data_IF_597015133808
#
_entry.id   IF_597015133808
#
_cell.length_a   1.000
_cell.length_b   1.000
_cell.length_c   1.000
_cell.angle_alpha   90.00
_cell.angle_beta   90.00
_cell.angle_gamma   90.00
#
_symmetry.space_group_name_H-M   'P 1'
#
loop_
_entity.id
_entity.type
_entity.pdbx_description
1 polymer ?
#
# COMPACT_ATOMS: atom_id res chain seq x y z
N UNK A 1 12.44 -10.96 -1.84
CA UNK A 1 11.68 -9.46 -2.03
C UNK A 1 10.92 -9.54 -0.62
N UNK A 2 10.93 -8.58 0.15
CA UNK A 2 10.40 -8.40 1.51
C UNK A 2 9.78 -7.28 1.36
N UNK A 3 8.29 -6.75 1.50
CA UNK A 3 7.62 -5.46 1.91
C UNK A 3 7.62 -5.06 3.52
N UNK A 4 7.91 -3.87 3.68
CA UNK A 4 7.88 -3.63 4.96
C UNK A 4 6.29 -3.36 5.58
N UNK A 5 6.59 -3.90 7.00
CA UNK A 5 5.46 -3.53 8.10
C UNK A 5 4.61 -2.74 7.36
N UNK A 6 5.27 -1.30 7.05
CA UNK A 6 4.31 -0.48 6.74
C UNK A 6 3.36 -0.75 5.47
N UNK A 7 3.21 -1.54 4.59
CA UNK A 7 2.75 -2.13 3.84
C UNK A 7 1.56 -2.76 4.08
N UNK A 8 1.63 -3.48 4.95
CA UNK A 8 0.68 -4.52 5.81
C UNK A 8 -0.20 -3.36 6.96
N UNK A 9 0.54 -2.25 7.70
CA UNK A 9 -0.58 -1.52 8.49
C UNK A 9 -1.18 -0.13 7.64
N UNK A 10 -1.22 0.17 6.60
CA UNK A 10 -1.26 0.75 5.37
C UNK A 10 -2.61 -0.23 5.05
N UNK A 11 -2.51 -1.38 4.49
CA UNK A 11 -3.68 -1.83 3.89
C UNK A 11 -4.62 -2.16 4.87
N UNK A 12 -4.49 -2.49 5.81
CA UNK A 12 -5.75 -2.55 7.44
C UNK A 12 -6.33 -1.30 7.67
N UNK A 13 -5.39 -0.58 7.57
CA UNK A 13 -6.12 0.65 7.85
C UNK A 13 -6.73 1.70 6.66
N UNK A 14 -6.33 1.17 5.54
CA UNK A 14 -7.47 1.95 4.58
C UNK A 14 -9.05 0.78 4.43
N UNK A 15 -8.61 -0.60 5.03
CA UNK A 15 -9.57 -1.62 4.57
C UNK A 15 -10.61 -1.07 6.04
N UNK A 16 -10.06 -0.83 6.77
CA UNK A 16 -10.72 -0.17 8.49
C UNK A 16 -11.74 0.73 7.89
N UNK A 17 -10.68 1.63 7.77
CA UNK A 17 -11.92 3.01 7.10
C UNK A 17 -13.01 3.10 5.43
N UNK A 18 -12.70 1.91 5.07
CA UNK A 18 -13.93 1.77 3.97
C UNK A 18 -15.04 1.30 4.34
N UNK A 19 -15.18 0.87 6.01
CA UNK A 19 -16.15 0.48 6.74
C UNK A 19 -16.99 1.63 7.25
N UNK A 20 -16.58 2.99 7.53
CA UNK A 20 -16.96 4.34 8.13
C UNK A 20 -17.74 5.16 6.98
N UNK A 21 -18.56 5.46 7.51
CA UNK A 21 -19.04 6.74 6.47
C UNK A 21 -18.36 7.60 5.71
N UNK A 22 -17.90 7.66 4.77
CA UNK A 22 -17.11 8.73 3.91
C UNK A 22 -16.75 10.06 4.38
N UNK A 23 -17.27 10.88 5.31
CA UNK A 23 -17.23 11.84 6.12
C UNK A 23 -16.52 11.30 7.18
N UNK A 24 -16.56 10.54 7.78
CA UNK A 24 -15.64 10.35 9.05
C UNK A 24 -14.15 10.12 9.12
N UNK A 25 -13.53 11.34 9.33
CA UNK A 25 -11.96 11.21 9.96
C UNK A 25 -11.96 10.20 11.50
N UNK A 26 -10.71 9.48 10.76
CA UNK A 26 -11.00 8.81 12.60
C UNK A 26 -8.75 9.18 12.58
N UNK A 27 -8.75 9.65 13.83
CA UNK A 27 -7.09 10.62 14.63
C UNK A 27 -5.97 9.15 14.45
N UNK A 28 -5.16 9.60 13.82
CA UNK A 28 -4.13 8.48 14.18
C UNK A 28 -3.99 7.83 14.95
N UNK A 29 -4.13 8.03 16.35
CA UNK A 29 -4.08 7.87 17.76
C UNK A 29 -5.02 6.45 17.74
N UNK A 30 -6.09 6.37 17.42
CA UNK A 30 -7.29 5.74 17.24
C UNK A 30 -7.15 4.60 16.08
N UNK A 31 -6.49 5.01 15.35
CA UNK A 31 -6.25 4.16 14.47
C UNK A 31 -4.80 3.04 14.72
N UNK A 32 -3.87 3.48 15.17
CA UNK A 32 -2.70 2.86 15.72
C UNK A 32 -2.98 1.90 17.06
N UNK A 33 -4.32 2.99 17.95
CA UNK A 33 -4.50 1.76 19.34
C UNK A 33 -5.40 0.50 19.05
N UNK A 34 -5.81 0.46 17.62
CA UNK A 34 -6.40 -0.59 17.03
C UNK A 34 -6.17 -1.86 16.73
N UNK A 35 -4.85 -1.46 16.16
CA UNK A 35 -3.45 -2.85 16.10
C UNK A 35 -2.77 -2.38 17.47
N UNK A 36 -2.49 -1.46 18.35
CA UNK A 36 -1.42 -1.64 18.99
C UNK A 36 -0.02 -1.05 18.75
N UNK A 37 -0.32 -0.67 17.43
CA UNK A 37 0.61 0.19 16.30
C UNK A 37 1.03 1.59 17.56
N UNK A 38 2.70 1.66 16.97
CA UNK A 38 3.45 2.82 17.57
C UNK A 38 2.75 4.16 16.45
N UNK A 39 1.84 5.12 17.36
CA UNK A 39 1.63 6.04 16.24
C UNK A 39 2.43 7.09 15.25
N UNK A 40 3.19 7.02 15.46
CA UNK A 40 4.17 7.77 14.78
C UNK A 40 4.43 7.46 13.79
N UNK A 41 4.71 5.54 13.80
CA UNK A 41 5.23 5.03 12.66
C UNK A 41 4.06 5.01 11.51
N UNK A 42 2.84 4.93 12.47
CA UNK A 42 1.23 4.55 11.43
C UNK A 42 1.66 5.93 11.20
N UNK A 43 1.48 7.18 11.22
CA UNK A 43 1.62 8.13 10.95
C UNK A 43 2.35 9.03 9.54
N UNK A 44 3.20 8.17 9.91
CA UNK A 44 4.06 8.04 8.27
C UNK A 44 3.90 7.90 7.15
N UNK A 45 3.21 6.63 7.86
CA UNK A 45 2.61 5.77 6.49
C UNK A 45 1.17 6.44 5.92
N UNK A 46 0.45 6.70 6.85
CA UNK A 46 -0.70 7.62 6.50
C UNK A 46 -0.44 8.79 5.99
N UNK A 47 0.65 9.41 5.91
CA UNK A 47 1.23 10.93 5.38
C UNK A 47 1.61 10.16 4.31
N UNK A 48 2.00 9.05 3.66
CA UNK A 48 2.53 8.53 2.35
C UNK A 48 1.20 8.35 1.57
N UNK A 49 0.24 7.67 2.07
CA UNK A 49 -1.44 7.63 1.74
C UNK A 49 -1.86 9.05 1.45
N UNK A 50 -2.00 10.16 1.96
CA UNK A 50 -1.88 10.90 1.79
C UNK A 50 -1.50 11.94 0.59
N UNK A 51 -0.37 11.60 0.47
CA UNK A 51 0.46 12.24 -0.77
C UNK A 51 0.38 11.51 -1.94
N UNK A 52 -0.04 10.11 -2.05
CA UNK A 52 -0.52 9.18 -3.02
C UNK A 52 -1.80 9.46 -3.55
N UNK A 53 -3.00 10.47 -2.53
CA UNK A 53 -4.44 10.54 -2.93
C UNK A 53 -5.50 9.57 -2.72
N UNK A 54 -4.79 8.41 -1.62
CA UNK A 54 -5.36 7.10 -1.23
C UNK A 54 -6.56 8.00 0.16
N UNK A 55 -5.54 8.66 0.95
CA UNK A 55 -6.34 9.23 2.29
C UNK A 55 -6.11 10.96 1.49
N UNK A 56 -6.78 11.22 2.61
CA UNK A 56 -7.46 12.96 3.12
C UNK A 56 -7.18 12.65 4.44
N UNK A 57 -6.50 14.04 4.60
CA UNK A 57 -6.18 14.39 6.43
C UNK A 57 -7.67 15.56 6.35
N UNK A 58 -7.65 15.61 7.60
CA UNK A 58 -8.64 16.68 8.47
C UNK A 58 -8.09 17.62 9.21
N UNK A 59 -7.76 18.26 9.81
CA UNK A 59 -7.49 19.36 11.68
C UNK A 59 -8.55 18.98 11.49
N UNK A 60 -8.13 19.40 13.07
CA UNK A 60 -8.82 19.61 14.23
C UNK A 60 -9.29 18.83 15.62
N UNK A 61 -10.54 19.17 15.95
CA UNK A 61 -10.56 18.01 17.34
C UNK A 61 -11.19 16.66 16.81
N UNK A 62 -12.17 16.90 15.73
CA UNK A 62 -13.10 16.16 15.07
C UNK A 62 -11.94 15.49 13.80
N UNK A 63 -10.57 15.88 13.76
CA UNK A 63 -9.89 15.22 12.45
C UNK A 63 -9.29 14.11 12.21
N UNK A 64 -8.64 14.04 11.47
CA UNK A 64 -8.20 12.47 11.46
C UNK A 64 -7.80 12.50 9.76
N UNK A 65 -8.15 10.69 9.42
CA UNK A 65 -7.94 10.27 7.73
C UNK A 65 -8.85 9.45 8.00
N UNK A 66 -9.29 9.95 6.30
CA UNK A 66 -10.62 9.06 5.89
C UNK A 66 -9.91 8.86 4.67
N UNK A 67 -10.88 8.21 3.86
CA UNK A 67 -10.24 7.17 2.58
C UNK A 67 -10.95 9.39 1.42
N UNK A 68 -9.69 9.27 0.79
CA UNK A 68 -9.82 10.12 -0.15
C UNK A 68 -10.33 10.00 -1.62
N UNK A 69 -10.79 8.21 -1.72
CA UNK A 69 -11.22 7.94 -2.97
C UNK A 69 -12.19 6.23 -2.73
N UNK A 70 -12.90 6.14 -3.58
CA UNK A 70 -13.89 5.23 -3.47
C UNK A 70 -13.31 3.83 -3.36
N UNK A 71 -13.71 3.01 -2.36
CA UNK A 71 -12.95 1.58 -2.30
C UNK A 71 -12.34 1.01 -3.50
N UNK A 72 -13.52 0.76 -4.61
CA UNK A 72 -13.57 0.73 -6.39
C UNK A 72 -12.19 0.70 -6.45
N UNK A 73 -12.03 2.29 -6.44
CA UNK A 73 -11.06 3.16 -7.31
C UNK A 73 -9.56 3.11 -6.66
N UNK A 74 -9.06 2.19 -5.44
CA UNK A 74 -8.17 1.52 -4.82
C UNK A 74 -7.60 0.59 -4.91
N UNK A 75 -6.77 0.01 -5.83
CA UNK A 75 -5.83 -1.25 -5.75
C UNK A 75 -4.72 -1.27 -4.67
N UNK A 76 -4.98 -2.65 -4.38
CA UNK A 76 -3.24 -2.93 -3.76
C UNK A 76 -1.74 -2.28 -3.88
N UNK A 77 -1.89 -2.40 -5.58
CA UNK A 77 -0.96 -1.63 -6.23
C UNK A 77 -0.77 -0.24 -5.49
N UNK A 78 -1.71 0.51 -5.78
CA UNK A 78 -1.47 1.80 -5.37
C UNK A 78 -1.30 2.58 -3.65
N UNK A 79 -1.79 1.28 -2.86
CA UNK A 79 -0.46 1.10 -1.28
C UNK A 79 0.44 0.91 -1.30
N UNK A 80 0.63 -0.36 -2.28
CA UNK A 80 2.26 -1.21 -2.07
C UNK A 80 3.30 0.29 -2.64
N UNK A 81 2.72 1.08 -4.08
CA UNK A 81 3.62 1.87 -4.57
C UNK A 81 3.76 2.84 -3.56
N UNK A 82 2.42 3.50 -2.61
CA UNK A 82 2.62 4.67 -1.89
C UNK A 82 3.62 4.77 -0.41
N UNK A 83 3.98 3.57 -0.06
CA UNK A 83 4.47 2.77 0.72
C UNK A 83 5.94 2.76 0.08
N UNK A 84 5.99 2.12 -0.63
CA UNK A 84 7.31 1.25 -0.87
C UNK A 84 8.27 2.03 -1.57
N UNK A 85 7.39 3.14 -2.58
CA UNK A 85 7.91 3.81 -4.34
C UNK A 85 7.70 2.82 -5.25
N UNK A 86 7.82 3.80 -6.62
CA UNK A 86 7.59 2.91 -7.47
C UNK A 86 8.96 2.27 -8.13
N UNK A 87 10.33 1.84 -7.81
CA UNK A 87 11.16 1.23 -8.00
C UNK A 87 11.10 -0.40 -8.01
N UNK A 88 11.95 -0.91 -9.24
CA UNK A 88 11.77 -1.95 -9.63
C UNK A 88 12.66 -2.93 -8.49
N UNK A 89 12.33 -4.02 -8.09
CA UNK A 89 12.42 -4.93 -7.08
C UNK A 89 13.82 -5.36 -7.90
N UNK A 90 14.09 -5.04 -8.63
CA UNK A 90 15.57 -6.51 -9.19
C UNK A 90 16.19 -4.99 -9.96
N UNK A 91 17.31 -4.47 -9.31
CA UNK A 91 18.47 -3.25 -10.35
C UNK A 91 19.45 -3.97 -10.42
N UNK A 92 19.26 -3.70 -11.98
CA UNK A 92 20.56 -4.23 -12.86
C UNK A 92 21.60 -3.56 -12.92
N UNK A 93 23.20 -3.76 -12.12
CA UNK A 93 24.31 -3.38 -11.68
C UNK A 93 24.96 -3.26 -12.60
N UNK A 94 24.75 -4.40 -14.11
CA UNK A 94 25.47 -4.28 -15.00
C UNK A 94 26.91 -5.56 -14.97
N UNK A 95 27.29 -6.30 -14.18
CA UNK A 95 27.49 -6.72 -13.61
C UNK A 95 28.99 -7.80 -15.14
N UNK A 96 27.94 -7.57 -16.18
CA UNK A 96 28.70 -8.52 -17.46
C UNK A 96 30.20 -7.25 -18.12
N UNK A 97 29.46 -6.28 -17.55
CA UNK A 97 31.12 -5.29 -17.88
C UNK A 97 32.23 -5.41 -17.24
N UNK A 98 32.25 -6.24 -15.88
CA UNK A 98 33.30 -6.71 -15.29
C UNK A 98 33.48 -8.55 -15.50
N UNK A 99 32.94 -9.09 -16.24
CA UNK A 99 33.04 -10.51 -16.96
C UNK A 99 33.58 -10.46 -18.11
N UNK A 100 34.26 -12.02 -18.09
CA UNK A 100 34.99 -12.60 -19.93
C UNK A 100 34.40 -11.89 -20.62
N UNK A 101 34.72 -11.03 -21.59
CA UNK A 101 33.88 -10.94 -22.86
C UNK A 101 33.09 -10.04 -22.69
N UNK A 102 33.07 -8.79 -21.50
CA UNK A 102 32.28 -7.95 -21.44
C UNK A 102 32.92 -6.89 -21.69
N UNK A 103 32.05 -5.94 -22.16
CA UNK A 103 31.92 -4.47 -23.81
C UNK A 103 31.26 -3.67 -22.68
N UNK A 104 32.61 -2.35 -22.13
CA UNK A 104 32.26 -1.00 -21.40
C UNK A 104 31.51 -0.40 -22.41
N UNK A 105 31.15 -0.56 -23.78
CA UNK A 105 29.98 0.43 -24.54
C UNK A 105 28.60 -0.05 -24.36
N UNK A 106 28.39 -1.42 -23.88
CA UNK A 106 27.04 -2.15 -23.87
C UNK A 106 26.79 -1.38 -22.55
N UNK A 107 25.43 -1.07 -22.89
CA UNK A 107 24.38 -1.31 -21.85
C UNK A 107 23.58 -2.50 -21.35
N UNK A 108 24.06 -3.21 -20.68
CA UNK A 108 23.62 -4.04 -19.92
C UNK A 108 22.24 -4.12 -19.36
N UNK A 109 21.82 -3.49 -19.00
CA UNK A 109 20.43 -2.57 -18.35
C UNK A 109 19.30 -3.46 -19.69
N UNK A 110 19.92 -3.18 -20.95
CA UNK A 110 18.61 -3.45 -21.73
C UNK A 110 19.03 -4.74 -22.37
N UNK A 111 20.17 -5.02 -22.76
CA UNK A 111 20.56 -6.66 -23.63
C UNK A 111 20.71 -7.64 -22.20
N UNK A 112 20.71 -7.46 -21.26
CA UNK A 112 21.00 -8.87 -20.17
C UNK A 112 19.43 -9.54 -20.08
N UNK A 113 19.76 -10.68 -20.43
CA UNK A 113 18.13 -11.74 -20.69
C UNK A 113 18.01 -11.59 -19.16
N UNK A 114 18.59 -11.80 -18.00
CA UNK A 114 18.17 -12.08 -16.58
C UNK A 114 17.44 -10.72 -16.27
N UNK A 115 18.01 -9.68 -16.58
CA UNK A 115 17.44 -8.08 -16.05
C UNK A 115 16.23 -8.28 -16.71
N UNK A 116 16.00 -8.74 -17.95
CA UNK A 116 14.74 -8.99 -18.94
C UNK A 116 13.46 -9.86 -18.52
N UNK A 117 14.00 -10.92 -17.68
CA UNK A 117 13.30 -12.22 -17.27
C UNK A 117 12.59 -11.33 -15.54
N UNK A 118 13.64 -10.56 -14.76
CA UNK A 118 13.47 -10.10 -13.55
C UNK A 118 12.01 -9.06 -13.90
N UNK A 119 12.71 -8.49 -14.64
CA UNK A 119 11.30 -6.72 -15.00
C UNK A 119 9.81 -7.70 -15.56
N UNK A 120 9.93 -9.13 -16.33
CA UNK A 120 8.82 -9.85 -16.65
C UNK A 120 7.86 -9.98 -15.62
N UNK A 121 8.63 -10.60 -14.53
CA UNK A 121 8.50 -11.14 -13.39
C UNK A 121 7.86 -10.14 -12.44
N UNK A 122 8.45 -8.61 -12.30
CA UNK A 122 7.91 -7.53 -11.81
C UNK A 122 6.70 -6.81 -12.32
N UNK A 123 6.30 -6.90 -13.25
CA UNK A 123 5.24 -6.62 -14.15
C UNK A 123 4.04 -7.56 -14.09
N UNK A 124 4.53 -8.88 -13.80
CA UNK A 124 3.84 -9.63 -13.70
C UNK A 124 3.01 -9.51 -12.47
N UNK A 125 3.62 -9.08 -11.10
CA UNK A 125 4.02 -9.06 -9.86
C UNK A 125 2.57 -7.71 -9.72
N UNK A 126 3.17 -6.71 -10.69
CA UNK A 126 2.28 -5.44 -10.30
C UNK A 126 1.00 -5.51 -10.72
N UNK A 127 0.62 -6.00 -12.52
CA UNK A 127 -0.47 -6.44 -12.74
C UNK A 127 -1.51 -7.00 -11.85
N UNK A 128 -1.07 -7.80 -11.06
CA UNK A 128 -1.45 -8.90 -10.12
C UNK A 128 -1.75 -8.36 -8.84
N UNK A 129 -1.83 -7.28 -8.49
CA UNK A 129 -1.74 -6.18 -7.20
C UNK A 129 -2.48 -5.10 -7.67
N UNK A 130 -2.78 -4.55 -9.06
CA UNK A 130 -3.41 -3.82 -9.73
C UNK A 130 -4.80 -4.15 -10.14
N UNK A 131 -5.16 -5.68 -10.07
CA UNK A 131 -6.25 -6.50 -10.50
C UNK A 131 -7.21 -6.49 -9.25
N UNK A 132 -6.63 -6.34 -7.76
CA UNK A 132 -7.00 -6.23 -6.78
C UNK A 132 -7.49 -4.92 -6.14
N UNK A 133 -8.69 -4.40 -6.15
CA UNK A 133 -9.40 -3.45 -5.59
C UNK A 133 -10.03 -3.95 -3.92
N UNK A 134 -9.69 -2.58 -3.16
CA UNK A 134 -9.74 -2.77 -1.95
C UNK A 134 -11.05 -2.93 -1.92
N UNK A 135 -12.18 -2.73 -2.58
CA UNK A 135 -13.47 -3.15 -2.33
C UNK A 135 -13.89 -4.81 -2.73
N UNK A 136 -13.00 -5.14 -3.47
CA UNK A 136 -13.25 -6.72 -3.38
C UNK A 136 -12.54 -7.66 -2.35
N UNK A 137 -11.31 -6.86 -1.56
CA UNK A 137 -10.80 -7.82 -0.23
C UNK A 137 -11.77 -7.55 0.98
N UNK A 138 -12.47 -5.80 0.70
CA UNK A 138 -13.60 -5.51 1.49
C UNK A 138 -14.81 -6.74 1.74
N UNK A 139 -15.56 -7.27 0.21
CA UNK A 139 -16.48 -7.97 0.54
C UNK A 139 -15.93 -9.60 0.69
N UNK A 140 -13.97 -9.78 0.15
CA UNK A 140 -14.09 -10.91 0.62
C UNK A 140 -13.68 -10.76 2.14
N UNK A 141 -13.61 -10.54 3.06
CA UNK A 141 -13.54 -10.23 4.33
C UNK A 141 -14.59 -10.33 4.54
N UNK A 142 -16.26 -9.30 4.88
CA UNK A 142 -17.42 -9.46 5.18
C UNK A 142 -18.08 -10.81 4.53
N UNK A 143 -17.58 -11.64 3.51
CA UNK A 143 -18.10 -13.03 3.69
C UNK A 143 -17.38 -14.29 4.41
N UNK A 144 -16.13 -13.98 4.74
CA UNK A 144 -15.33 -14.93 5.70
C UNK A 144 -15.81 -14.62 7.03
N UNK A 145 -16.11 -13.38 7.18
CA UNK A 145 -16.00 -12.93 8.73
C UNK A 145 -17.10 -11.45 8.96
N UNK A 146 -18.22 -11.95 8.86
CA UNK A 146 -19.43 -10.99 8.51
C UNK A 146 -19.13 -9.63 10.00
N UNK A 147 -18.95 -10.33 11.09
CA UNK A 147 -18.22 -9.22 12.32
C UNK A 147 -17.85 -8.45 12.20
N UNK A 148 -16.39 -8.31 10.90
CA UNK A 148 -15.80 -7.57 10.89
C UNK A 148 -16.25 -6.03 11.01
N UNK A 149 -17.20 -5.84 10.21
CA UNK A 149 -17.37 -4.26 9.94
C UNK A 149 -18.13 -3.77 10.88
N UNK A 150 -18.94 -4.68 11.52
CA UNK A 150 -19.59 -4.27 12.97
C UNK A 150 -18.91 -3.93 14.04
N UNK A 151 -17.73 -4.56 14.50
CA UNK A 151 -16.96 -4.48 15.01
C UNK A 151 -15.92 -3.68 14.95
N UNK A 152 -15.73 -3.20 13.75
CA UNK A 152 -15.01 -2.26 13.20
C UNK A 152 -15.73 -0.78 13.65
N UNK A 153 -17.00 -0.81 13.06
CA UNK A 153 -17.91 0.89 13.32
C UNK A 153 -17.89 0.70 15.06
N UNK A 154 -18.22 0.14 15.06
CA UNK A 154 -18.16 -0.02 17.01
C UNK A 154 -16.94 0.66 17.89
N UNK A 155 -15.60 0.59 17.09
CA UNK A 155 -14.79 0.51 17.77
C UNK A 155 -14.05 2.03 17.40
N UNK A 156 -14.66 2.66 16.22
CA UNK A 156 -14.69 3.88 16.08
C UNK A 156 -15.34 4.86 15.80
N UNK A 157 -17.13 4.29 16.32
CA UNK A 157 -18.04 5.26 17.34
C UNK A 157 -17.15 6.06 18.18
N UNK A 158 -17.96 7.57 18.16
CA UNK A 158 -17.69 8.18 19.61
C UNK A 158 -16.95 9.01 19.39
N UNK A 159 -16.97 9.82 18.52
CA UNK A 159 -15.99 10.57 18.63
C UNK A 159 -16.73 12.33 19.07
#
# INVERSE_FOLDING_TARGET
>A
MQMSQGVEWALHTCLNLSWLPPDQAVPTGKLAAFYELPAAYLNKQLQALVRAGILSSQPGPRGGFRLARAPEDITLLDVVLAIEGPDEAFVCNQILRHGPGGRPEVDYRQTCLLARGMRRADIAWRRELAAQTLAEIREDVERHFPETPRNTRARFAGQ
#
